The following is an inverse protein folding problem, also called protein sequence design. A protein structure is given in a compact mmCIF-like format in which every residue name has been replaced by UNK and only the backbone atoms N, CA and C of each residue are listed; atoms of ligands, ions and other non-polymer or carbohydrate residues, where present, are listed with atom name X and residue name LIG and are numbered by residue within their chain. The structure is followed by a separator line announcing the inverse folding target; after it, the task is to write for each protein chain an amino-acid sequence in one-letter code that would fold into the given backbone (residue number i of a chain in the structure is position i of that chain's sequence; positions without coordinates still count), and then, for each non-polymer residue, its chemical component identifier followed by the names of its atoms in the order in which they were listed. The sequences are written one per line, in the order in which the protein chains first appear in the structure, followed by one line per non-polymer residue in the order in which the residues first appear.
data_IF_902766457914
#
_entry.id   IF_902766457914
#
_cell.length_a   1.000
_cell.length_b   1.000
_cell.length_c   1.000
_cell.angle_alpha   90.00
_cell.angle_beta   90.00
_cell.angle_gamma   90.00
#
_symmetry.space_group_name_H-M   'P 1'
#
loop_
_entity.id
_entity.type
_entity.pdbx_description
1 polymer ?
#
# COMPACT_ATOMS: atom_id res chain seq x y z
N UNK A 1 -11.41 -4.77 8.46
CA UNK A 1 -9.92 -3.95 7.89
C UNK A 1 -10.29 -4.39 6.18
N UNK A 2 -9.36 -3.23 5.28
CA UNK A 2 -9.76 -3.35 3.58
C UNK A 2 -7.94 -3.18 3.52
N UNK A 3 -7.50 -4.16 2.91
CA UNK A 3 -6.02 -4.08 2.63
C UNK A 3 -6.04 -3.70 0.76
N UNK A 4 -5.22 -2.28 0.74
CA UNK A 4 -5.40 -1.92 -0.88
C UNK A 4 -3.69 -2.09 -1.93
N UNK A 5 -3.01 -2.92 -1.16
CA UNK A 5 -1.67 -3.11 -1.51
C UNK A 5 -1.56 -4.22 -1.28
N UNK A 6 -1.75 -5.47 -2.46
CA UNK A 6 -0.84 -6.47 -2.32
C UNK A 6 -0.23 -6.95 -4.24
N UNK A 7 0.75 -8.19 -3.95
CA UNK A 7 0.82 -9.01 -5.21
C UNK A 7 0.54 -10.31 -4.66
N UNK A 8 -0.69 -10.75 -4.45
CA UNK A 8 -1.68 -12.05 -4.75
C UNK A 8 -2.06 -11.98 -5.85
N UNK A 9 -1.94 -11.27 -6.82
CA UNK A 9 -2.32 -11.67 -8.28
C UNK A 9 -1.15 -13.08 -8.88
N UNK A 10 -2.09 -14.10 -8.86
CA UNK A 10 -0.92 -15.04 -9.00
C UNK A 10 0.35 -15.47 -10.30
N UNK A 11 0.98 -15.26 -10.06
CA UNK A 11 2.08 -15.50 -11.01
C UNK A 11 2.48 -14.88 -12.48
N UNK A 12 2.12 -13.10 -12.32
CA UNK A 12 2.69 -11.96 -12.60
C UNK A 12 3.60 -11.58 -12.79
N UNK A 13 4.17 -10.93 -11.22
CA UNK A 13 5.08 -10.39 -10.81
C UNK A 13 6.22 -11.20 -9.66
N UNK A 14 6.12 -10.55 -8.88
CA UNK A 14 7.04 -10.76 -8.14
C UNK A 14 6.61 -11.23 -6.80
N UNK A 15 5.52 -11.48 -6.70
CA UNK A 15 4.32 -11.71 -5.86
C UNK A 15 4.28 -13.49 -5.66
N UNK A 16 2.86 -13.87 -5.46
CA UNK A 16 2.16 -14.81 -5.20
C UNK A 16 2.41 -15.87 -6.72
N UNK A 17 2.77 -16.98 -6.55
CA UNK A 17 3.53 -17.85 -7.78
C UNK A 17 2.48 -18.67 -8.71
N UNK A 18 1.16 -18.83 -7.37
CA UNK A 18 -0.07 -19.75 -7.68
C UNK A 18 -0.91 -19.49 -7.25
N UNK A 19 -2.15 -20.09 -7.53
CA UNK A 19 -3.46 -19.80 -7.24
C UNK A 19 -3.69 -20.18 -5.98
N UNK A 20 -3.42 -21.54 -5.49
CA UNK A 20 -3.26 -22.57 -4.29
C UNK A 20 -2.15 -20.98 -3.10
N UNK A 21 -1.21 -20.53 -3.41
CA UNK A 21 -0.44 -20.01 -2.96
C UNK A 21 -1.39 -18.59 -2.38
N UNK A 22 -1.98 -17.85 -3.35
CA UNK A 22 -2.59 -16.69 -2.78
C UNK A 22 -4.45 -16.95 -2.15
N UNK A 23 -4.74 -18.18 -2.26
CA UNK A 23 -5.88 -18.50 -2.13
C UNK A 23 -5.61 -19.16 -0.13
N UNK A 24 -4.60 -19.90 0.05
CA UNK A 24 -3.75 -19.98 1.60
C UNK A 24 -3.77 -18.66 2.32
N UNK A 25 -2.91 -17.43 1.62
CA UNK A 25 -2.99 -16.32 1.99
C UNK A 25 -4.26 -15.57 2.53
N UNK A 26 -5.05 -15.61 1.40
CA UNK A 26 -6.55 -15.07 1.59
C UNK A 26 -7.16 -15.60 2.80
N UNK A 27 -7.31 -16.83 3.15
CA UNK A 27 -8.02 -17.51 3.93
C UNK A 27 -7.57 -16.95 5.36
N UNK A 28 -6.06 -16.83 5.38
CA UNK A 28 -4.91 -16.13 6.58
C UNK A 28 -5.71 -14.80 6.96
N UNK A 29 -5.82 -14.04 5.87
CA UNK A 29 -6.19 -12.31 6.00
C UNK A 29 -7.66 -12.28 6.54
N UNK A 30 -8.52 -13.55 5.70
CA UNK A 30 -9.82 -13.58 6.39
C UNK A 30 -9.92 -13.50 7.81
N UNK A 31 -9.61 -14.44 8.50
CA UNK A 31 -9.65 -14.97 9.66
C UNK A 31 -8.83 -13.69 10.54
N UNK A 32 -8.06 -12.69 10.09
CA UNK A 32 -7.55 -11.69 10.31
C UNK A 32 -8.39 -10.57 10.68
N UNK A 33 -9.51 -10.55 10.11
CA UNK A 33 -10.60 -9.70 9.78
C UNK A 33 -10.46 -8.64 8.92
N UNK A 34 -10.01 -9.08 7.75
CA UNK A 34 -9.63 -8.42 6.37
C UNK A 34 -11.47 -9.08 5.45
N UNK A 35 -11.92 -8.16 5.25
CA UNK A 35 -13.07 -7.83 4.14
C UNK A 35 -12.76 -7.64 3.17
N UNK A 36 -11.66 -7.00 2.18
CA UNK A 36 -11.67 -6.19 1.30
C UNK A 36 -9.96 -6.46 0.87
N UNK A 37 -9.63 -6.96 -0.30
CA UNK A 37 -8.08 -6.50 -0.46
C UNK A 37 -7.74 -6.52 -1.97
N UNK A 38 -7.76 -5.50 -2.40
CA UNK A 38 -7.30 -4.74 -3.87
C UNK A 38 -5.77 -5.68 -4.37
N UNK A 39 -5.95 -6.39 -5.40
CA UNK A 39 -4.64 -7.19 -6.09
C UNK A 39 -4.11 -6.12 -7.02
N UNK A 40 -2.76 -5.01 -6.43
CA UNK A 40 -2.00 -4.33 -7.03
C UNK A 40 -0.78 -4.84 -7.49
N UNK A 41 -1.07 -6.13 -8.89
CA UNK A 41 0.43 -5.89 -9.42
C UNK A 41 1.76 -5.10 -10.01
N UNK A 42 2.67 -5.42 -10.57
CA UNK A 42 3.44 -4.10 -10.84
C UNK A 42 2.86 -3.89 -12.02
N UNK A 43 3.01 -2.53 -12.34
CA UNK A 43 2.73 -1.85 -13.75
C UNK A 43 3.33 -0.73 -13.99
N UNK A 44 4.61 -0.94 -15.04
CA UNK A 44 5.20 0.49 -15.26
C UNK A 44 4.37 1.54 -16.33
N UNK A 45 4.05 2.79 -15.77
CA UNK A 45 3.77 3.86 -16.32
C UNK A 45 4.06 3.76 -17.94
N UNK A 46 4.96 3.40 -18.20
CA UNK A 46 5.57 2.84 -19.77
C UNK A 46 4.46 2.00 -20.77
N UNK A 47 3.96 1.46 -19.88
CA UNK A 47 2.96 0.21 -20.80
C UNK A 47 1.18 0.55 -20.16
N UNK A 48 0.97 1.91 -19.67
CA UNK A 48 0.14 2.27 -19.25
C UNK A 48 -1.26 2.49 -20.19
N UNK A 49 -0.50 3.09 -21.54
CA UNK A 49 -1.33 2.98 -22.64
C UNK A 49 -1.85 1.37 -22.91
N UNK A 50 -1.82 0.18 -22.75
CA UNK A 50 -1.63 -0.70 -22.90
C UNK A 50 -2.82 -1.18 -22.34
N UNK A 51 -3.21 -1.11 -21.36
CA UNK A 51 -4.25 -1.19 -20.75
C UNK A 51 -3.60 -1.80 -19.82
N UNK A 52 -5.02 -2.64 -18.91
CA UNK A 52 -4.55 -3.83 -17.66
C UNK A 52 -4.29 -4.93 -18.77
N UNK A 53 -3.10 -5.70 -18.61
CA UNK A 53 -2.64 -6.57 -19.14
C UNK A 53 -3.60 -7.98 -19.00
N UNK A 54 -3.30 -8.72 -20.27
CA UNK A 54 -4.44 -9.75 -20.62
C UNK A 54 -4.26 -10.85 -19.45
N UNK A 55 -2.43 -10.86 -19.29
CA UNK A 55 -2.33 -12.05 -18.06
C UNK A 55 -2.81 -11.61 -16.75
N UNK A 56 -2.87 -10.33 -16.16
CA UNK A 56 -3.70 -9.71 -14.88
C UNK A 56 -5.11 -10.50 -15.24
N UNK A 57 -5.72 -9.83 -16.25
CA UNK A 57 -6.95 -10.20 -16.35
C UNK A 57 -7.50 -11.71 -16.16
N UNK A 58 -6.83 -12.53 -17.02
CA UNK A 58 -6.64 -14.40 -16.56
C UNK A 58 -6.19 -14.71 -15.14
N UNK A 59 -5.46 -14.41 -14.69
CA UNK A 59 -5.19 -14.44 -12.98
C UNK A 59 -6.16 -14.02 -12.23
N UNK A 60 -6.82 -12.60 -12.14
CA UNK A 60 -7.67 -12.98 -11.78
C UNK A 60 -8.73 -12.91 -11.45
N UNK A 61 -9.28 -13.39 -13.03
CA UNK A 61 -10.71 -14.46 -13.18
C UNK A 61 -10.89 -15.21 -11.99
N UNK A 62 -9.04 -16.07 -12.53
CA UNK A 62 -8.94 -17.58 -12.10
C UNK A 62 -8.67 -17.76 -10.54
N UNK A 63 -8.59 -16.67 -9.91
CA UNK A 63 -8.34 -16.65 -8.29
C UNK A 63 -9.57 -15.98 -8.04
N UNK A 64 -10.25 -15.03 -8.44
CA UNK A 64 -11.55 -14.67 -7.79
C UNK A 64 -12.67 -15.54 -8.18
N UNK A 65 -12.32 -17.01 -8.88
CA UNK A 65 -13.56 -18.22 -8.93
C UNK A 65 -12.38 -18.97 -7.51
N UNK A 66 -11.84 -18.73 -7.44
CA UNK A 66 -10.89 -20.04 -5.87
C UNK A 66 -11.04 -19.32 -4.58
N UNK A 67 -11.08 -17.99 -4.69
CA UNK A 67 -11.20 -17.08 -3.24
C UNK A 67 -12.04 -17.51 -2.45
N UNK A 68 -11.44 -17.70 -1.06
CA UNK A 68 -12.55 -18.36 0.19
C UNK A 68 -13.78 -17.04 -0.05
N UNK A 69 -14.57 -17.67 1.01
CA UNK A 69 -15.61 -16.93 1.46
C UNK A 69 -15.48 -15.99 2.71
N UNK A 70 -15.54 -14.82 2.44
CA UNK A 70 -15.54 -13.22 3.60
C UNK A 70 -14.87 -12.62 2.74
N UNK A 71 -13.98 -12.51 1.63
CA UNK A 71 -13.37 -11.29 1.20
C UNK A 71 -13.57 -10.72 -0.42
N UNK A 72 -13.99 -9.69 -0.38
CA UNK A 72 -14.39 -9.22 -1.72
C UNK A 72 -12.82 -8.44 -2.56
N UNK A 73 -12.69 -9.43 -3.64
CA UNK A 73 -11.22 -9.17 -4.10
C UNK A 73 -11.82 -7.64 -5.43
N UNK A 74 -10.56 -6.53 -5.56
CA UNK A 74 -10.73 -5.28 -6.24
C UNK A 74 -9.41 -5.69 -6.93
N UNK A 75 -9.96 -4.59 -8.43
CA UNK A 75 -8.81 -4.52 -8.80
C UNK A 75 -7.20 -3.51 -8.89
N UNK A 76 -6.61 -3.83 -8.95
CA UNK A 76 -5.37 -2.48 -8.93
C UNK A 76 -4.18 -2.49 -9.82
N UNK A 77 -3.54 -1.99 -9.92
CA UNK A 77 -2.17 -2.14 -10.18
C UNK A 77 -0.81 -1.04 -9.07
N UNK A 78 0.16 -1.82 -8.74
CA UNK A 78 1.20 -1.27 -8.56
C UNK A 78 2.16 -0.29 -9.34
N UNK A 79 1.84 1.49 -9.93
CA UNK A 79 2.09 1.84 -10.76
C UNK A 79 3.46 2.78 -10.85
N UNK A 80 4.83 2.06 -10.97
CA UNK A 80 6.08 2.79 -11.25
C UNK A 80 6.00 3.21 -12.36
N UNK A 81 6.31 4.72 -11.62
CA UNK A 81 6.07 6.17 -12.28
C UNK A 81 7.84 6.21 -13.34
N UNK A 82 8.13 5.15 -14.15
CA UNK A 82 9.12 4.94 -14.86
C UNK A 82 9.34 5.99 -15.85
N UNK A 83 8.22 6.87 -16.31
CA UNK A 83 7.94 8.49 -16.86
C UNK A 83 6.57 8.90 -16.63
N UNK A 84 6.55 9.71 -17.35
CA UNK A 84 5.59 10.88 -16.98
C UNK A 84 3.93 10.02 -17.44
N UNK A 85 2.97 9.75 -16.85
CA UNK A 85 1.85 9.25 -17.08
C UNK A 85 1.12 10.62 -18.61
N UNK A 86 0.66 9.39 -19.58
CA UNK A 86 0.37 10.00 -20.61
C UNK A 86 -1.34 10.49 -20.40
N UNK A 87 -1.84 11.81 -20.50
CA UNK A 87 -3.42 11.84 -20.68
C UNK A 87 -4.33 11.33 -20.75
N UNK A 88 -4.26 10.46 -21.51
CA UNK A 88 -4.92 8.94 -21.80
C UNK A 88 -5.41 8.22 -20.34
N UNK A 89 -4.16 8.21 -19.35
CA UNK A 89 -4.10 7.68 -17.99
C UNK A 89 -5.41 7.88 -17.27
N UNK A 90 -6.16 9.32 -17.38
CA UNK A 90 -7.11 9.51 -16.62
C UNK A 90 -8.17 8.94 -16.94
N UNK A 91 -8.45 8.18 -18.05
CA UNK A 91 -9.29 7.47 -18.36
C UNK A 91 -9.12 5.54 -18.25
N UNK A 92 -7.94 5.22 -17.92
CA UNK A 92 -7.50 3.92 -17.82
C UNK A 92 -8.12 3.51 -16.42
N UNK A 93 -9.10 3.48 -15.97
CA UNK A 93 -9.74 3.16 -14.58
C UNK A 93 -9.12 1.45 -14.36
N UNK A 94 -9.02 0.55 -14.74
CA UNK A 94 -9.01 -0.46 -14.99
C UNK A 94 -7.26 -0.64 -14.40
N UNK A 95 -6.77 -0.19 -14.42
CA UNK A 95 -5.50 0.47 -13.52
C UNK A 95 -5.43 0.88 -11.96
N UNK A 96 -6.25 1.75 -11.56
CA UNK A 96 -6.54 2.36 -10.46
C UNK A 96 -7.10 1.65 -9.95
N UNK A 97 -7.18 1.48 -8.48
CA UNK A 97 -7.72 1.17 -6.98
C UNK A 97 -9.23 1.06 -7.23
N UNK A 98 -9.78 -0.21 -7.84
CA UNK A 98 -11.00 -1.02 -7.81
C UNK A 98 -12.03 0.04 -8.88
N UNK A 99 -10.93 0.91 -9.65
CA UNK A 99 -11.70 1.59 -10.53
C UNK A 99 -11.72 3.37 -10.00
N UNK A 100 -11.73 3.51 -8.91
CA UNK A 100 -11.60 4.78 -8.49
C UNK A 100 -10.69 5.95 -9.14
N UNK A 101 -10.36 7.25 -8.72
CA UNK A 101 -9.94 8.23 -9.02
C UNK A 101 -8.36 8.10 -8.30
N UNK A 102 -8.25 6.72 -7.46
CA UNK A 102 -7.09 6.61 -6.66
C UNK A 102 -6.28 5.57 -7.29
N UNK A 103 -5.14 6.23 -7.65
CA UNK A 103 -3.87 5.54 -8.16
C UNK A 103 -2.65 5.10 -6.98
N UNK A 104 -2.19 3.72 -6.71
CA UNK A 104 -0.80 3.57 -6.76
C UNK A 104 0.07 3.35 -7.40
N UNK A 105 0.78 4.43 -6.63
CA UNK A 105 2.19 4.80 -7.39
C UNK A 105 3.39 4.83 -6.68
N UNK A 106 4.40 4.11 -6.88
CA UNK A 106 5.92 4.07 -6.58
C UNK A 106 6.92 4.71 -7.51
N UNK A 107 8.21 4.44 -6.57
CA UNK A 107 9.51 4.81 -7.16
C UNK A 107 10.61 4.03 -7.15
N UNK A 108 11.88 4.28 -7.79
CA UNK A 108 13.10 3.28 -7.55
C UNK A 108 13.22 3.90 -6.01
N UNK A 109 13.71 3.37 -5.63
CA UNK A 109 14.13 3.94 -3.72
C UNK A 109 15.04 4.61 -3.39
N UNK A 110 15.67 4.60 -4.67
CA UNK A 110 17.11 6.20 -4.40
C UNK A 110 16.19 7.34 -5.44
N UNK A 111 15.18 7.67 -5.46
CA UNK A 111 14.81 8.50 -6.12
C UNK A 111 14.72 10.26 -5.08
N UNK A 112 15.15 11.17 -6.11
CA UNK A 112 14.75 12.43 -5.35
C UNK A 112 13.64 12.92 -4.99
N UNK A 113 13.89 13.38 -3.41
CA UNK A 113 12.16 14.00 -3.25
C UNK A 113 11.66 14.92 -4.18
N UNK A 114 12.28 15.99 -5.05
CA UNK A 114 11.60 16.42 -5.94
C UNK A 114 11.55 16.06 -7.13
N UNK A 115 11.78 15.58 -7.84
CA UNK A 115 11.13 14.02 -8.38
C UNK A 115 9.83 13.73 -8.28
N UNK A 116 9.82 13.13 -7.09
CA UNK A 116 8.61 12.49 -6.71
C UNK A 116 7.74 13.78 -6.48
N UNK A 117 7.56 14.48 -6.05
CA UNK A 117 7.21 15.80 -5.86
C UNK A 117 6.34 16.23 -7.15
N UNK A 118 7.53 16.70 -8.29
CA UNK A 118 6.71 16.79 -9.71
C UNK A 118 6.07 15.85 -10.20
N UNK A 119 5.72 14.33 -9.85
CA UNK A 119 5.40 13.55 -10.59
C UNK A 119 4.18 13.03 -10.24
N UNK A 120 4.28 13.30 -8.60
CA UNK A 120 2.68 13.45 -8.21
C UNK A 120 1.82 14.76 -8.49
N UNK A 121 2.13 15.79 -8.40
CA UNK A 121 1.43 17.28 -9.33
C UNK A 121 1.34 16.61 -10.36
N UNK A 122 1.89 16.21 -11.39
CA UNK A 122 1.44 15.05 -12.57
C UNK A 122 0.37 14.64 -12.79
N UNK A 123 0.42 13.40 -12.09
CA UNK A 123 -0.83 12.78 -11.68
C UNK A 123 -1.42 13.38 -11.36
N UNK A 124 -2.17 14.45 -10.34
CA UNK A 124 -2.64 15.09 -9.70
C UNK A 124 -3.63 15.63 -10.67
N UNK A 125 -2.61 16.60 -11.66
CA UNK A 125 -2.93 17.56 -12.55
C UNK A 125 -4.11 16.59 -13.82
N UNK A 126 -4.26 15.87 -14.00
CA UNK A 126 -4.83 14.47 -14.67
C UNK A 126 -5.95 13.94 -14.08
N UNK A 127 -6.26 14.62 -12.89
CA UNK A 127 -7.26 14.50 -12.35
C UNK A 127 -7.46 13.09 -11.52
N UNK A 128 -6.46 12.72 -11.64
CA UNK A 128 -6.41 11.48 -10.67
C UNK A 128 -5.52 11.33 -8.85
N UNK A 129 -6.25 11.01 -8.07
CA UNK A 129 -5.41 11.32 -7.03
C UNK A 129 -4.19 10.10 -6.49
N UNK A 130 -3.02 10.71 -6.52
CA UNK A 130 -2.24 9.29 -6.51
C UNK A 130 -1.84 9.16 -4.75
N UNK A 131 -1.41 7.71 -4.69
CA UNK A 131 -1.75 7.38 -3.93
C UNK A 131 -0.20 6.94 -3.70
N UNK A 132 0.53 7.35 -2.74
CA UNK A 132 1.75 6.67 -2.72
C UNK A 132 2.50 6.18 -2.14
N UNK A 133 2.97 4.33 -2.56
CA UNK A 133 3.31 3.71 -2.24
C UNK A 133 4.40 3.78 -0.81
N UNK A 134 4.20 3.09 0.24
CA UNK A 134 5.29 2.75 1.22
C UNK A 134 6.59 4.18 1.25
N UNK A 135 6.32 5.36 1.27
CA UNK A 135 6.88 6.15 1.68
C UNK A 135 8.68 6.24 1.75
N UNK A 136 8.39 5.38 3.10
CA UNK A 136 9.43 5.01 4.03
C UNK A 136 10.46 4.14 3.24
N UNK A 137 10.30 3.83 2.52
CA UNK A 137 11.06 3.21 1.41
C UNK A 137 12.23 3.43 0.60
N UNK A 138 11.79 4.61 0.02
CA UNK A 138 12.39 5.85 -0.26
C UNK A 138 13.48 6.75 0.31
N UNK A 139 15.03 6.60 -0.19
CA UNK A 139 16.09 7.46 0.52
C UNK A 139 16.30 8.58 1.25
N UNK A 140 14.76 9.69 -0.05
CA UNK A 140 14.52 10.51 0.42
C UNK A 140 13.39 11.14 1.19
N UNK A 141 12.71 9.92 1.88
CA UNK A 141 11.44 9.98 2.39
C UNK A 141 12.22 10.48 4.19
N UNK A 142 11.42 11.85 4.01
CA UNK A 142 11.53 12.78 5.74
C UNK A 142 10.02 13.36 5.89
N UNK A 143 9.51 13.94 6.91
CA UNK A 143 8.23 14.00 7.63
C UNK A 143 8.48 15.52 6.70
N UNK A 144 9.64 16.55 6.30
CA UNK A 144 9.65 17.35 5.41
C UNK A 144 8.75 17.37 4.37
N UNK A 145 9.75 16.36 3.37
CA UNK A 145 9.35 15.30 2.07
C UNK A 145 7.65 14.95 1.79
N UNK A 146 7.72 14.06 2.97
CA UNK A 146 6.11 14.12 3.15
C UNK A 146 5.10 14.80 3.22
N UNK A 147 5.16 16.01 3.67
CA UNK A 147 4.23 16.90 3.81
C UNK A 147 4.04 18.28 2.11
N UNK A 148 5.65 17.98 1.47
CA UNK A 148 5.90 18.41 0.08
C UNK A 148 4.50 17.29 -0.94
N UNK A 149 5.25 15.93 -0.36
CA UNK A 149 4.48 15.22 -1.38
C UNK A 149 2.77 15.03 -1.49
N UNK A 150 1.84 15.43 0.17
CA UNK A 150 0.73 15.50 0.58
C UNK A 150 0.48 17.14 -0.41
N UNK A 151 1.04 18.21 -0.40
CA UNK A 151 0.69 19.26 -0.80
C UNK A 151 0.74 19.35 -2.26
N UNK A 152 1.66 18.63 -3.07
CA UNK A 152 1.33 17.70 -4.46
C UNK A 152 0.28 17.29 -4.85
N UNK A 153 -0.47 16.54 -3.60
CA UNK A 153 -1.99 16.20 -3.96
C UNK A 153 -1.66 14.38 -3.53
N UNK A 154 -0.89 14.17 -3.08
CA UNK A 154 -0.56 12.47 -2.73
C UNK A 154 -1.39 12.09 -1.62
N UNK A 155 -1.87 10.85 -1.40
CA UNK A 155 -2.49 10.58 -0.19
C UNK A 155 -0.91 9.25 0.17
N UNK A 156 -0.49 9.24 1.60
CA UNK A 156 0.30 8.22 1.72
C UNK A 156 -0.25 7.01 2.58
N UNK A 157 0.58 5.77 2.35
CA UNK A 157 0.19 4.25 2.57
C UNK A 157 1.48 3.92 3.00
N UNK A 158 1.43 4.01 4.02
CA UNK A 158 2.67 3.19 5.07
C UNK A 158 2.56 1.49 4.63
N UNK A 159 3.48 0.80 5.00
CA UNK A 159 3.58 -0.25 5.06
C UNK A 159 3.46 -0.71 6.15
N UNK A 160 2.58 -1.70 7.26
CA UNK A 160 2.41 -2.27 8.15
C UNK A 160 3.10 -3.03 8.66
N UNK A 161 3.79 -3.34 7.65
CA UNK A 161 4.98 -4.24 8.61
C UNK A 161 6.36 -3.82 8.76
N UNK A 162 6.80 -2.35 7.86
CA UNK A 162 7.71 -1.83 7.85
C UNK A 162 7.58 -0.86 9.15
N UNK A 163 6.61 -0.24 9.24
CA UNK A 163 5.72 0.43 10.51
C UNK A 163 6.41 -0.24 12.11
N UNK A 164 5.96 -1.61 12.20
CA UNK A 164 6.96 -2.11 12.99
C UNK A 164 8.41 -2.98 13.12
N UNK A 165 8.77 -2.76 11.78
CA UNK A 165 10.15 -3.15 11.57
C UNK A 165 11.35 -2.08 12.83
N UNK A 166 12.25 -2.07 13.57
CA UNK A 166 13.31 -1.54 14.14
C UNK A 166 14.37 -1.73 12.96
N UNK A 167 14.21 -0.83 12.33
CA UNK A 167 14.88 -0.29 11.23
C UNK A 167 14.44 0.85 10.90
N UNK A 168 15.59 1.66 10.06
CA UNK A 168 15.70 3.17 9.74
C UNK A 168 14.27 3.40 8.42
N UNK A 169 13.49 2.42 8.03
CA UNK A 169 12.47 2.37 7.54
C UNK A 169 11.55 2.26 8.27
N UNK A 170 11.48 1.95 9.53
CA UNK A 170 10.22 1.73 10.08
C UNK A 170 10.97 2.88 11.00
N UNK A 171 11.79 3.85 11.34
CA UNK A 171 11.56 4.73 11.69
C UNK A 171 11.40 6.04 11.15
N UNK A 172 10.61 6.06 10.04
CA UNK A 172 10.63 6.67 9.21
C UNK A 172 8.99 6.91 8.81
N UNK A 173 8.43 5.41 8.87
CA UNK A 173 7.25 5.03 8.96
C UNK A 173 6.57 6.10 10.03
N UNK A 174 7.24 5.80 11.12
CA UNK A 174 6.93 5.60 12.40
C UNK A 174 6.57 7.60 12.80
N UNK A 175 7.64 7.78 11.94
CA UNK A 175 7.51 9.52 11.58
C UNK A 175 6.78 10.38 10.81
N UNK A 176 6.22 9.93 9.80
CA UNK A 176 5.20 9.88 9.03
C UNK A 176 4.06 9.65 9.71
N UNK A 177 3.66 8.59 10.69
CA UNK A 177 2.49 8.43 11.73
C UNK A 177 1.92 9.27 12.75
N UNK A 178 3.80 9.43 13.36
CA UNK A 178 3.52 10.82 14.25
C UNK A 178 3.35 12.29 13.55
N UNK A 179 3.68 12.80 12.93
CA UNK A 179 2.99 13.87 12.22
C UNK A 179 1.76 13.80 11.51
N UNK A 180 1.29 12.73 11.69
CA UNK A 180 -0.34 12.72 11.02
C UNK A 180 -0.38 13.24 9.72
N UNK A 181 0.63 12.19 8.93
CA UNK A 181 0.53 12.04 7.35
C UNK A 181 0.65 10.74 6.40
N UNK A 182 0.20 10.07 7.00
CA UNK A 182 -0.29 8.84 7.20
C UNK A 182 -2.16 8.63 6.98
N UNK A 183 -1.93 8.48 5.53
CA UNK A 183 -3.54 8.71 4.95
C UNK A 183 -3.86 6.88 4.66
N UNK A 184 -3.39 6.14 4.75
CA UNK A 184 -3.89 4.66 5.10
C UNK A 184 -2.50 3.80 5.43
N UNK A 185 -3.06 2.52 5.73
CA UNK A 185 -2.01 1.25 6.34
C UNK A 185 -2.36 0.19 5.40
N UNK A 186 -1.38 -0.34 4.41
CA UNK A 186 -1.59 -1.71 3.69
C UNK A 186 -0.21 -2.42 3.93
N UNK A 187 -0.88 -3.94 3.18
CA UNK A 187 0.33 -4.45 3.98
C UNK A 187 1.58 -5.05 2.82
N UNK A 188 1.04 -4.82 1.63
CA UNK A 188 2.00 -5.26 0.34
C UNK A 188 2.48 -6.52 0.96
N UNK A 189 1.36 -7.69 0.59
CA UNK A 189 1.72 -8.64 1.18
C UNK A 189 2.07 -9.71 -0.39
N UNK A 190 2.93 -10.59 -0.63
CA UNK A 190 3.55 -11.35 -1.94
C UNK A 190 3.71 -12.18 -1.69
N UNK A 191 2.44 -13.31 -1.18
CA UNK A 191 2.03 -14.50 -1.03
C UNK A 191 2.91 -14.99 0.16
N UNK A 192 3.21 -14.12 0.95
CA UNK A 192 4.07 -14.42 2.26
C UNK A 192 3.14 -14.08 3.81
N UNK A 193 3.59 -14.11 5.11
CA UNK A 193 2.85 -13.96 6.31
C UNK A 193 2.63 -12.19 6.42
N UNK A 194 2.57 -11.18 5.52
CA UNK A 194 2.37 -10.49 6.03
C UNK A 194 0.89 -9.98 6.07
N UNK A 195 0.89 -8.85 7.25
CA UNK A 195 -0.08 -8.73 6.79
C UNK A 195 -0.99 -7.52 7.85
N UNK A 196 -1.84 -6.50 7.93
CA UNK A 196 -2.36 -5.88 9.02
C UNK A 196 -2.42 -5.57 10.34
N UNK A 197 -2.71 -6.83 10.65
CA UNK A 197 -3.07 -7.15 12.02
C UNK A 197 -2.18 -6.79 12.82
N UNK A 198 -0.77 -6.96 12.94
CA UNK A 198 0.18 -6.78 13.82
C UNK A 198 0.28 -5.31 14.06
N UNK A 199 0.06 -4.42 12.96
CA UNK A 199 -0.11 -3.18 12.88
C UNK A 199 -1.24 -2.38 13.33
N UNK A 200 -2.59 -3.08 13.44
CA UNK A 200 -3.75 -2.75 14.34
C UNK A 200 -3.38 -3.15 15.55
N UNK A 201 -2.97 -3.89 15.91
CA UNK A 201 -3.00 -4.52 17.66
C UNK A 201 -2.20 -3.51 18.03
N UNK A 202 -1.01 -3.44 17.42
CA UNK A 202 -0.30 -2.31 17.80
C UNK A 202 -0.93 -0.72 18.10
N UNK A 203 -1.27 -0.39 17.05
CA UNK A 203 -2.22 0.99 17.24
C UNK A 203 -3.00 0.87 18.58
N UNK A 204 -3.80 -0.29 18.59
CA UNK A 204 -5.02 -0.34 19.39
C UNK A 204 -3.96 -0.48 21.24
N UNK A 205 -3.11 -1.46 20.98
CA UNK A 205 -2.37 -1.15 22.07
C UNK A 205 -1.82 0.00 22.75
N UNK A 206 -2.01 1.12 21.96
CA UNK A 206 -1.64 2.35 22.10
C UNK A 206 -2.45 3.51 22.43
N UNK A 207 -3.82 3.14 22.81
CA UNK A 207 -5.17 3.64 22.61
C UNK A 207 -5.30 4.45 21.64
N UNK A 208 -4.99 3.96 19.90
CA UNK A 208 -4.94 4.54 19.08
C UNK A 208 -5.74 3.33 18.21
N UNK A 209 -6.79 3.21 18.68
CA UNK A 209 -8.10 2.40 18.18
C UNK A 209 -8.84 2.93 16.85
N UNK A 210 -9.11 4.82 16.97
CA UNK A 210 -9.80 5.27 15.99
C UNK A 210 -8.80 5.59 15.16
N UNK A 211 -7.37 5.68 15.20
CA UNK A 211 -6.63 6.17 13.84
C UNK A 211 -6.52 4.69 13.19
N UNK A 212 -6.54 3.55 13.80
CA UNK A 212 -6.09 2.34 13.32
C UNK A 212 -7.66 2.15 12.18
N UNK A 213 -8.55 2.19 12.90
CA UNK A 213 -10.02 2.52 12.16
C UNK A 213 -9.87 3.35 10.99
N UNK A 214 -9.58 4.28 10.60
CA UNK A 214 -9.54 5.45 9.88
C UNK A 214 -8.72 4.87 8.42
N UNK A 215 -6.83 4.87 9.46
CA UNK A 215 -6.25 4.00 8.61
C UNK A 215 -6.19 2.89 7.57
N UNK A 216 -6.94 1.73 8.19
CA UNK A 216 -7.44 0.55 7.50
C UNK A 216 -8.82 0.17 7.58
N UNK A 217 -9.67 1.12 7.39
CA UNK A 217 -10.82 0.86 7.39
C UNK A 217 -11.73 1.85 6.43
N UNK A 218 -12.00 3.04 7.51
CA UNK A 218 -12.51 4.34 7.08
C UNK A 218 -11.91 4.94 5.75
N UNK A 219 -10.83 4.95 5.70
CA UNK A 219 -9.96 5.67 4.03
C UNK A 219 -10.42 4.73 3.28
N UNK A 220 -9.46 3.83 3.68
CA UNK A 220 -9.42 2.67 2.25
C UNK A 220 -11.42 2.34 1.71
N UNK A 221 -12.07 2.61 2.42
CA UNK A 221 -13.44 1.86 1.92
C UNK A 221 -13.65 3.44 1.26
N UNK A 222 -13.09 4.79 1.84
CA UNK A 222 -13.40 6.10 0.72
C UNK A 222 -12.94 6.24 -0.40
N UNK A 223 -11.69 5.28 -0.88
CA UNK A 223 -10.65 4.78 -1.90
C UNK A 223 -11.53 4.30 -2.56
N UNK A 224 -12.24 2.85 -2.33
CA UNK A 224 -12.73 2.09 -2.95
C UNK A 224 -14.12 2.67 -3.60
N UNK A 225 -15.02 3.96 -3.00
CA UNK A 225 -16.12 4.01 -2.87
C UNK A 225 -15.41 5.45 -3.74
N UNK A 226 -14.33 6.10 -4.42
CA UNK A 226 -13.85 7.17 -5.00
C UNK A 226 -14.27 8.36 -3.89
N UNK A 227 -13.76 8.17 -2.75
CA UNK A 227 -14.94 9.31 -2.12
C UNK A 227 -13.36 10.12 -1.17
N UNK A 228 -13.53 11.37 -0.94
CA UNK A 228 -12.43 11.78 -0.09
C UNK A 228 -12.17 11.20 1.12
N UNK A 229 -10.65 11.32 1.72
CA UNK A 229 -10.09 10.96 2.80
C UNK A 229 -10.60 11.97 4.25
N UNK A 230 -10.65 10.67 5.05
CA UNK A 230 -10.55 11.39 6.82
C UNK A 230 -9.14 11.89 6.80
N UNK A 231 -9.12 13.04 7.95
CA UNK A 231 -7.23 13.26 8.12
C UNK A 231 -7.19 12.39 9.64
N UNK A 232 -6.19 11.78 9.71
CA UNK A 232 -5.63 10.81 10.76
C UNK A 232 -4.87 11.64 11.47
N UNK A 233 -5.33 11.71 12.92
CA UNK A 233 -4.22 12.64 13.96
C UNK A 233 -3.32 12.03 14.08
N UNK A 234 -2.07 12.80 14.84
CA UNK A 234 -0.73 12.30 15.03
C UNK A 234 -0.72 11.15 16.09
N UNK A 235 -0.49 10.18 15.68
CA UNK A 235 -0.10 8.61 16.97
C UNK A 235 1.68 8.61 16.96
N UNK A 236 2.02 8.39 18.24
CA UNK A 236 3.61 7.45 18.59
C UNK A 236 3.20 6.36 18.65
N UNK A 237 3.66 5.64 18.37
CA UNK A 237 3.50 4.00 18.38
C UNK A 237 5.49 3.63 19.10
N UNK A 238 5.10 3.30 20.42
CA UNK A 238 6.30 2.60 20.86
C UNK A 238 6.88 1.47 20.27
N UNK A 239 7.84 0.90 20.22
CA UNK A 239 8.31 -0.37 19.49
C UNK A 239 9.04 -0.78 20.74
N UNK A 240 8.33 -1.81 21.63
CA UNK A 240 8.90 -2.65 22.63
C UNK A 240 10.74 -2.77 23.05
N UNK A 241 11.16 -2.89 23.80
CA UNK A 241 12.48 -2.96 23.70
C UNK A 241 12.59 -4.63 23.60
N UNK A 242 11.97 -5.81 23.69
CA UNK A 242 12.21 -6.70 23.33
C UNK A 242 12.26 -7.45 21.94
N UNK A 243 11.75 -6.46 21.05
CA UNK A 243 11.82 -6.58 19.86
C UNK A 243 12.90 -6.14 18.99
N UNK A 244 13.47 -5.16 19.80
CA UNK A 244 14.95 -4.91 19.05
C UNK A 244 16.04 -6.04 19.59
N UNK A 245 15.96 -6.56 20.87
CA UNK A 245 17.44 -7.57 21.07
C UNK A 245 16.73 -8.48 20.39
N UNK A 246 15.44 -9.15 20.08
CA UNK A 246 15.58 -10.62 19.43
C UNK A 246 16.31 -10.75 18.45
N UNK A 247 16.76 -9.67 17.48
CA UNK A 247 17.59 -9.85 16.38
C UNK A 247 19.21 -9.73 16.30
N UNK A 248 19.43 -9.17 18.01
CA UNK A 248 20.57 -9.25 17.81
C UNK A 248 21.00 -10.67 18.24
N UNK A 249 20.39 -11.87 18.80
CA UNK A 249 20.65 -12.50 19.12
C UNK A 249 20.50 -13.63 17.01
N UNK A 250 19.52 -13.14 16.45
CA UNK A 250 19.36 -13.94 15.12
C UNK A 250 19.99 -13.45 14.10
N UNK A 251 20.80 -12.78 14.20
CA UNK A 251 22.03 -11.87 13.24
C UNK A 251 23.25 -12.19 13.43
N UNK A 252 23.23 -13.49 14.97
CA UNK A 252 24.72 -14.12 15.48
C UNK A 252 24.86 -15.84 14.85
N UNK A 253 24.36 -15.87 13.84
CA UNK A 253 24.31 -17.60 13.21
C UNK A 253 24.32 -17.26 11.92
N UNK A 254 24.83 -16.61 11.38
CA UNK A 254 24.80 -16.09 9.93
C UNK A 254 25.97 -15.82 9.27
#
# INVERSE_FOLDING_TARGET
MIDLHSHLLPGVDDGSRTVEQSVAVLREIVQLGVTDICLTPHLAASRISDGVPRAHDRAFVTLAAAAPEGIALHRGAEVMLDRPLPPAAAHTRGVTLAGSRYMLVEFPRMVPSETVERALAMVHELGLRPVLAHPERYSSCSVAAARRWRAAGAQLQVDANTLLAPSSRGERARAILAAGLADILAADNHGDDRSLAAARDALVAEGAEAQATLLMTTNPRAILDDQPLELVEPVTLRIPWTRRIRRLFESGEG
#
